data_IF_874754969287
#
_entry.id   IF_874754969287
#
_cell.length_a   1.000
_cell.length_b   1.000
_cell.length_c   1.000
_cell.angle_alpha   90.00
_cell.angle_beta   90.00
_cell.angle_gamma   90.00
#
_symmetry.space_group_name_H-M   'P 1'
#
loop_
_entity.id
_entity.type
_entity.pdbx_description
1 polymer ?
#
# COMPACT_ATOMS: atom_id res chain seq x y z
N UNK A 1 -44.37 3.99 -4.48
CA UNK A 1 -43.51 4.99 -4.66
C UNK A 1 -42.74 5.38 -3.25
N UNK A 2 -43.26 6.24 -2.67
CA UNK A 2 -42.51 6.57 -1.48
C UNK A 2 -41.85 5.46 -0.55
N UNK A 3 -42.34 4.30 -0.62
CA UNK A 3 -41.70 3.30 0.03
C UNK A 3 -40.63 2.99 -0.39
N UNK A 4 -40.59 2.85 -1.95
CA UNK A 4 -39.79 2.23 -2.40
C UNK A 4 -38.65 3.42 -1.97
N UNK A 5 -38.36 4.80 -2.37
CA UNK A 5 -37.59 5.39 -2.51
C UNK A 5 -36.77 5.44 -0.80
N UNK A 6 -37.28 5.17 0.19
CA UNK A 6 -37.09 4.95 1.76
C UNK A 6 -36.61 3.79 1.66
N UNK A 7 -36.73 2.41 1.28
CA UNK A 7 -36.27 1.41 1.24
C UNK A 7 -34.65 1.62 0.93
N UNK A 8 -34.38 2.23 -0.52
CA UNK A 8 -33.34 2.44 -1.16
C UNK A 8 -32.60 3.22 -0.48
N UNK A 9 -32.93 4.53 0.21
CA UNK A 9 -32.24 5.19 0.95
C UNK A 9 -31.56 4.49 2.56
N UNK A 10 -32.18 3.42 3.19
CA UNK A 10 -31.74 3.21 3.85
C UNK A 10 -30.75 2.05 3.40
N UNK A 11 -30.86 1.49 2.38
CA UNK A 11 -29.61 0.57 1.95
C UNK A 11 -28.65 1.72 1.71
N UNK A 12 -28.42 2.49 1.19
CA UNK A 12 -27.20 3.35 1.13
C UNK A 12 -26.89 3.64 2.11
N UNK A 13 -27.60 4.36 3.46
CA UNK A 13 -26.88 5.20 4.72
C UNK A 13 -26.27 3.83 5.09
N UNK A 14 -27.20 2.29 5.15
CA UNK A 14 -25.92 1.36 5.67
C UNK A 14 -24.57 0.99 5.01
N UNK A 15 -24.57 1.14 3.82
CA UNK A 15 -23.28 0.73 2.75
C UNK A 15 -22.81 2.31 3.68
N UNK A 16 -22.86 3.33 3.29
CA UNK A 16 -21.84 4.21 4.03
C UNK A 16 -21.62 4.39 5.52
N UNK A 17 -22.24 3.10 6.11
CA UNK A 17 -21.93 3.53 7.76
C UNK A 17 -21.29 2.28 7.91
N UNK A 18 -20.90 1.08 6.92
CA UNK A 18 -19.95 0.26 6.45
C UNK A 18 -18.47 0.88 6.22
N UNK A 19 -19.07 1.58 5.30
CA UNK A 19 -17.26 2.20 4.88
C UNK A 19 -17.09 3.37 5.76
N UNK A 20 -17.43 4.09 6.28
CA UNK A 20 -17.25 4.90 7.60
C UNK A 20 -16.60 4.59 8.38
N UNK A 21 -16.84 3.01 9.32
CA UNK A 21 -16.90 2.37 10.11
C UNK A 21 -15.21 1.49 9.71
N UNK A 22 -14.98 1.59 8.26
CA UNK A 22 -13.54 0.66 7.82
C UNK A 22 -12.64 1.43 8.07
N UNK A 23 -13.14 3.18 7.95
CA UNK A 23 -12.15 3.86 7.39
C UNK A 23 -11.83 4.77 8.90
N UNK A 24 -12.57 4.79 9.74
CA UNK A 24 -12.32 4.90 11.13
C UNK A 24 -11.75 4.32 11.65
N UNK A 25 -11.41 2.89 11.68
CA UNK A 25 -10.22 1.80 12.51
C UNK A 25 -8.92 2.28 11.87
N UNK A 26 -8.53 2.89 11.21
CA UNK A 26 -7.29 3.31 10.64
C UNK A 26 -6.95 5.06 11.49
N UNK A 27 -6.12 4.93 12.54
CA UNK A 27 -5.60 5.85 13.11
C UNK A 27 -4.86 6.90 12.21
N UNK A 28 -4.11 6.44 11.49
CA UNK A 28 -3.13 6.90 10.47
C UNK A 28 -2.81 6.04 9.24
N UNK A 29 -2.44 7.33 8.55
CA UNK A 29 -2.31 6.39 7.03
C UNK A 29 -0.95 7.18 6.22
N UNK A 30 -0.54 6.12 5.83
CA UNK A 30 0.68 6.83 4.85
C UNK A 30 0.41 7.78 3.43
N UNK A 31 1.29 8.87 4.05
CA UNK A 31 1.11 9.61 2.99
C UNK A 31 2.33 9.25 1.24
N UNK A 32 1.59 8.63 0.77
CA UNK A 32 2.36 7.71 0.00
C UNK A 32 3.24 8.95 -1.47
N UNK A 33 2.93 9.83 -1.20
CA UNK A 33 3.77 10.83 -2.29
C UNK A 33 4.96 11.92 -1.38
N UNK A 34 4.79 11.55 0.14
CA UNK A 34 5.93 12.19 0.75
C UNK A 34 6.96 11.23 1.40
N UNK A 35 6.55 9.74 1.08
CA UNK A 35 7.36 8.23 1.36
C UNK A 35 8.32 8.20 0.45
N UNK A 36 8.78 7.40 0.82
CA UNK A 36 9.44 6.46 -0.26
C UNK A 36 10.14 5.34 0.31
N UNK A 37 10.02 3.99 0.06
CA UNK A 37 11.27 2.83 -0.03
C UNK A 37 12.21 2.31 -1.00
N UNK A 38 13.15 2.60 -0.70
CA UNK A 38 14.57 2.33 -1.60
C UNK A 38 15.50 1.00 -1.16
N UNK A 39 15.54 0.61 -2.22
CA UNK A 39 16.51 -0.87 -2.22
C UNK A 39 17.96 -0.52 -2.80
N UNK A 40 18.93 -0.82 -2.61
CA UNK A 40 20.63 -1.00 -2.85
C UNK A 40 20.66 -1.87 -3.54
N UNK A 41 21.31 -1.98 -5.22
CA UNK A 41 21.95 -3.28 -5.77
C UNK A 41 23.38 -3.26 -5.84
N UNK A 42 23.73 -3.92 -5.55
CA UNK A 42 25.23 -4.64 -5.50
C UNK A 42 25.99 -4.99 -7.28
N UNK A 43 26.84 -4.46 -7.93
CA UNK A 43 27.10 -5.27 -9.33
C UNK A 43 28.40 -5.14 -9.09
N UNK A 44 29.46 -6.61 -9.08
CA UNK A 44 30.86 -6.60 -9.25
C UNK A 44 31.20 -6.56 -7.86
N UNK A 45 30.39 -6.02 -6.77
CA UNK A 45 31.21 -6.73 -5.85
C UNK A 45 31.59 -5.15 -5.16
N UNK A 46 31.40 -4.00 -5.75
CA UNK A 46 32.01 -2.93 -6.09
C UNK A 46 30.84 -1.48 -6.26
N UNK A 47 30.03 -1.71 -7.19
CA UNK A 47 29.09 -0.78 -7.91
C UNK A 47 27.63 -0.86 -7.33
N UNK A 48 27.19 0.38 -6.03
CA UNK A 48 26.20 0.05 -5.21
C UNK A 48 25.30 1.28 -6.02
N UNK A 49 23.59 0.65 -6.83
CA UNK A 49 23.03 1.16 -7.69
C UNK A 49 21.57 1.40 -6.44
N UNK A 50 21.01 2.48 -6.06
CA UNK A 50 20.18 3.22 -5.36
C UNK A 50 18.58 3.01 -6.40
N UNK A 51 17.49 2.28 -6.14
CA UNK A 51 16.24 1.90 -6.57
C UNK A 51 15.46 2.36 -5.68
N UNK A 52 14.10 2.75 -6.24
CA UNK A 52 13.13 2.52 -5.48
C UNK A 52 11.72 2.28 -6.16
N UNK A 53 10.48 2.13 -4.96
CA UNK A 53 9.09 1.60 -5.39
C UNK A 53 8.21 3.29 -5.16
N UNK A 54 7.66 3.29 -6.62
CA UNK A 54 6.74 4.51 -6.30
C UNK A 54 5.48 4.75 -6.20
N UNK A 55 5.04 3.45 -5.99
CA UNK A 55 3.97 3.64 -4.98
C UNK A 55 3.57 2.69 -3.81
N UNK A 56 3.57 3.06 -2.96
CA UNK A 56 2.99 2.72 -1.37
C UNK A 56 1.47 2.97 -0.95
N UNK A 57 1.38 2.17 0.29
CA UNK A 57 0.39 2.33 1.05
C UNK A 57 0.23 1.77 2.08
N UNK A 58 -0.07 2.45 3.08
CA UNK A 58 0.61 1.96 4.43
C UNK A 58 -0.38 2.61 5.55
N UNK A 59 -0.85 2.23 7.11
CA UNK A 59 -1.73 2.11 8.09
C UNK A 59 -1.38 1.88 9.33
N UNK A 60 -1.68 2.64 10.17
CA UNK A 60 -1.37 2.46 11.49
C UNK A 60 -2.45 2.57 12.40
N UNK A 61 -3.16 1.49 12.80
CA UNK A 61 -4.37 1.32 13.82
C UNK A 61 -4.04 1.80 15.03
N UNK A 62 -5.70 2.03 16.05
CA UNK A 62 -5.40 2.74 17.25
C UNK A 62 -4.99 1.50 17.95
N UNK A 63 -5.20 0.37 17.36
CA UNK A 63 -4.77 -1.15 18.34
C UNK A 63 -2.69 -1.33 18.45
N UNK A 64 -2.01 -1.03 17.40
CA UNK A 64 -0.83 -0.56 16.92
C UNK A 64 -0.58 -1.68 16.09
N UNK A 65 -1.58 -2.17 15.33
CA UNK A 65 -1.47 -2.72 13.93
C UNK A 65 -0.92 -1.41 12.73
N UNK A 66 0.51 -2.21 12.53
CA UNK A 66 0.81 -1.38 11.21
C UNK A 66 0.98 -2.09 10.35
N UNK A 67 0.72 -1.56 9.29
CA UNK A 67 0.75 -2.22 7.51
C UNK A 67 1.27 -1.42 6.33
N UNK A 68 2.67 -2.08 5.43
CA UNK A 68 2.73 -0.87 4.15
C UNK A 68 2.70 -2.06 3.46
N UNK A 69 1.86 -1.62 2.39
CA UNK A 69 2.18 -2.50 1.07
C UNK A 69 2.87 -1.56 0.16
N UNK A 70 3.74 -2.78 -1.07
CA UNK A 70 4.28 -2.18 -1.74
C UNK A 70 4.51 -2.39 -3.39
N UNK A 71 3.26 -1.79 -3.92
CA UNK A 71 3.53 -1.87 -5.54
C UNK A 71 4.56 -2.42 -5.92
N UNK A 72 4.69 -4.06 -6.54
CA UNK A 72 6.35 -4.54 -7.08
C UNK A 72 6.50 -3.95 -8.63
N UNK A 73 5.21 -3.26 -9.29
CA UNK A 73 4.92 -3.11 -10.36
C UNK A 73 5.43 -1.60 -10.47
N UNK A 74 5.44 -0.96 -9.06
CA UNK A 74 6.52 0.58 -9.45
C UNK A 74 7.79 0.98 -9.15
N UNK A 75 8.57 -0.27 -9.29
CA UNK A 75 10.25 -0.33 -9.14
C UNK A 75 10.07 0.75 -10.56
N UNK A 76 11.44 1.29 -9.89
CA UNK A 76 12.08 2.14 -10.86
C UNK A 76 13.58 2.29 -10.14
N UNK A 77 14.48 1.91 -11.51
CA UNK A 77 15.66 1.70 -11.55
C UNK A 77 16.31 2.70 -11.84
N UNK A 78 15.38 3.68 -13.09
CA UNK A 78 16.19 4.77 -13.75
C UNK A 78 16.46 4.26 -15.11
N UNK A 79 16.37 2.57 -15.15
CA UNK A 79 16.63 1.86 -16.93
C UNK A 79 15.66 1.20 -17.26
N UNK A 80 14.89 1.96 -18.34
CA UNK A 80 13.14 1.39 -18.64
C UNK A 80 13.71 -0.21 -18.80
N UNK A 81 14.30 -1.12 -19.35
CA UNK A 81 14.46 -2.03 -20.04
C UNK A 81 15.11 -3.05 -18.22
N UNK A 82 15.38 -2.14 -17.84
CA UNK A 82 15.54 -3.11 -15.90
C UNK A 82 14.88 -3.21 -15.54
N UNK A 83 13.70 -2.22 -15.63
CA UNK A 83 12.27 -2.19 -14.63
C UNK A 83 11.47 -3.42 -15.36
N UNK A 84 11.62 -3.54 -17.08
CA UNK A 84 10.90 -4.64 -17.09
C UNK A 84 11.24 -5.89 -16.69
N UNK A 85 12.46 -5.54 -16.59
CA UNK A 85 12.97 -7.17 -16.33
C UNK A 85 12.89 -7.08 -15.16
N UNK A 86 13.19 -6.62 -14.01
CA UNK A 86 12.78 -6.61 -12.81
C UNK A 86 11.27 -6.99 -12.07
N UNK A 87 10.20 -5.97 -13.19
CA UNK A 87 8.77 -6.76 -12.84
C UNK A 87 8.37 -8.19 -13.00
N UNK A 88 9.42 -8.55 -14.53
CA UNK A 88 9.00 -10.06 -15.00
C UNK A 88 9.53 -11.00 -14.70
N UNK A 89 10.74 -10.73 -14.44
CA UNK A 89 11.81 -12.01 -13.52
C UNK A 89 12.17 -11.96 -12.61
N UNK A 90 12.07 -10.93 -12.05
CA UNK A 90 12.74 -10.33 -10.23
C UNK A 90 11.53 -10.37 -9.53
N UNK A 91 10.45 -10.50 -9.69
CA UNK A 91 9.19 -9.73 -8.49
C UNK A 91 8.41 -10.90 -9.39
N UNK A 92 8.26 -11.00 -10.68
CA UNK A 92 6.92 -11.84 -11.22
C UNK A 92 5.62 -10.98 -10.67
N UNK A 93 5.29 -9.92 -10.85
CA UNK A 93 4.27 -9.45 -10.35
C UNK A 93 2.89 -9.20 -11.16
N UNK A 94 2.84 -9.67 -11.79
CA UNK A 94 1.21 -10.25 -12.77
C UNK A 94 0.83 -11.49 -11.36
N UNK A 95 1.96 -12.24 -10.92
CA UNK A 95 1.56 -13.34 -9.46
C UNK A 95 1.47 -13.10 -8.43
N UNK A 96 2.68 -11.88 -8.59
CA UNK A 96 3.03 -11.25 -6.96
C UNK A 96 3.03 -9.84 -7.03
N UNK A 97 1.59 -8.87 -6.91
CA UNK A 97 1.88 -7.73 -7.65
C UNK A 97 2.34 -6.84 -6.56
N UNK A 98 2.09 -7.36 -5.07
CA UNK A 98 2.54 -6.73 -4.45
C UNK A 98 3.02 -7.58 -3.14
N UNK A 99 4.17 -6.36 -2.40
CA UNK A 99 4.95 -6.49 -0.67
C UNK A 99 4.17 -6.06 0.26
N UNK A 100 4.08 -6.93 1.33
CA UNK A 100 3.59 -6.18 2.64
C UNK A 100 4.40 -6.63 4.06
N UNK A 101 3.97 -5.32 4.50
CA UNK A 101 5.34 -5.60 6.03
C UNK A 101 4.12 -4.96 6.75
N UNK A 102 3.97 -6.17 7.48
CA UNK A 102 3.14 -5.92 9.09
C UNK A 102 4.52 -6.05 10.31
N UNK A 103 3.88 -5.09 11.53
CA UNK A 103 4.44 -4.89 12.61
C UNK A 103 2.97 -4.43 13.61
N UNK A 104 3.68 -4.54 14.76
CA UNK A 104 3.05 -3.83 15.91
C UNK A 104 3.46 -3.13 16.91
N UNK A 105 2.88 -2.27 17.21
CA UNK A 105 3.43 -1.38 17.51
C UNK A 105 2.03 -0.97 18.73
N UNK A 106 3.20 -0.53 20.30
CA UNK A 106 2.59 -0.30 21.51
C UNK A 106 1.26 0.13 21.38
N UNK A 107 0.25 0.16 21.52
CA UNK A 107 -1.02 0.77 21.35
C UNK A 107 -1.03 2.30 22.30
N UNK A 108 -0.56 2.46 23.24
CA UNK A 108 0.09 3.85 23.79
C UNK A 108 0.90 4.92 23.16
N UNK A 109 1.68 3.68 22.18
CA UNK A 109 2.20 5.06 21.09
C UNK A 109 1.33 5.43 20.05
N UNK A 110 0.33 5.32 19.60
CA UNK A 110 -0.08 5.91 18.62
C UNK A 110 -1.06 6.89 18.84
#
# INVERSE_FOLDING_TARGET
MKTAINGLARVITVAALLVGAAAASAQWELDGASSSVNFISIKNDSVAELHHFGSLQGSLGKDGNARLTISLDSVETLIPIRNERMREMLFETVTFPTATVSATVAPELV
#
